data_IF_155607702091
#
_entry.id   IF_155607702091
#
_cell.length_a   1.000
_cell.length_b   1.000
_cell.length_c   1.000
_cell.angle_alpha   90.00
_cell.angle_beta   90.00
_cell.angle_gamma   90.00
#
_symmetry.space_group_name_H-M   'P 1'
#
loop_
_entity.id
_entity.type
_entity.pdbx_description
1 polymer ?
#
# COMPACT_ATOMS: atom_id res chain seq x y z
N UNK A 1 -4.69 6.79 -24.74
CA UNK A 1 -3.70 6.03 -24.29
C UNK A 1 -4.35 4.90 -23.49
N UNK A 2 -5.49 5.02 -22.11
CA UNK A 2 -5.74 3.76 -21.63
C UNK A 2 -6.43 2.96 -22.50
N UNK A 3 -7.06 3.61 -23.28
CA UNK A 3 -8.28 3.65 -24.36
C UNK A 3 -8.03 2.08 -25.60
N UNK A 4 -6.89 2.89 -25.78
CA UNK A 4 -5.91 2.53 -26.89
C UNK A 4 -5.32 1.59 -26.74
N UNK A 5 -4.95 1.59 -25.75
CA UNK A 5 -3.68 0.56 -24.60
C UNK A 5 -4.88 -0.56 -24.71
N UNK A 6 -5.93 -0.90 -23.94
CA UNK A 6 -6.61 -1.53 -23.69
C UNK A 6 -7.46 -1.94 -24.83
N UNK A 7 -7.03 -1.73 -25.90
CA UNK A 7 -7.76 -2.26 -27.24
C UNK A 7 -9.15 -2.02 -26.84
N UNK A 8 -9.70 -1.04 -26.35
CA UNK A 8 -11.26 -0.96 -25.96
C UNK A 8 -12.42 0.30 -26.50
N UNK A 9 -13.30 0.06 -26.98
CA UNK A 9 -14.14 1.30 -27.16
C UNK A 9 -14.30 2.05 -26.52
N UNK A 10 -14.34 3.73 -26.48
CA UNK A 10 -14.73 4.79 -25.26
C UNK A 10 -16.06 4.57 -24.57
N UNK A 11 -17.28 3.77 -25.65
CA UNK A 11 -18.63 3.88 -24.82
C UNK A 11 -18.01 2.48 -23.80
N UNK A 12 -17.34 1.43 -24.28
CA UNK A 12 -16.90 0.24 -22.98
C UNK A 12 -16.62 0.43 -22.40
N UNK A 13 -15.54 2.08 -21.89
CA UNK A 13 -14.92 2.11 -20.92
C UNK A 13 -15.83 3.09 -20.12
N UNK A 14 -16.52 3.74 -20.69
CA UNK A 14 -17.35 4.76 -19.67
C UNK A 14 -18.82 4.09 -19.33
N UNK A 15 -18.57 3.10 -19.61
CA UNK A 15 -19.93 1.77 -19.17
C UNK A 15 -19.63 1.51 -18.01
N UNK A 16 -18.17 1.34 -17.70
CA UNK A 16 -17.83 0.76 -16.14
C UNK A 16 -17.17 1.97 -15.60
N UNK A 17 -16.67 2.76 -16.10
CA UNK A 17 -16.30 4.10 -15.14
C UNK A 17 -16.52 5.67 -15.84
N UNK A 18 -17.23 6.02 -15.36
CA UNK A 18 -17.33 7.34 -15.59
C UNK A 18 -16.40 8.73 -15.84
N UNK A 19 -14.94 8.31 -14.92
CA UNK A 19 -13.92 8.57 -15.19
C UNK A 19 -12.72 7.90 -14.79
N UNK A 20 -11.59 8.95 -15.43
CA UNK A 20 -9.93 8.25 -15.21
C UNK A 20 -10.34 8.10 -13.16
N UNK A 21 -10.94 8.50 -12.82
CA UNK A 21 -10.63 9.10 -11.31
C UNK A 21 -11.46 7.51 -10.49
N UNK A 22 -12.32 7.34 -10.96
CA UNK A 22 -12.69 6.25 -10.55
C UNK A 22 -12.77 4.86 -10.98
N UNK A 23 -11.48 4.45 -11.96
CA UNK A 23 -10.76 3.32 -12.59
C UNK A 23 -9.54 3.40 -11.61
N UNK A 24 -8.93 4.65 -11.10
CA UNK A 24 -8.08 4.81 -10.41
C UNK A 24 -8.34 4.38 -8.35
N UNK A 25 -9.78 4.84 -8.42
CA UNK A 25 -10.21 4.58 -7.55
C UNK A 25 -10.73 2.62 -6.71
N UNK A 26 -11.49 2.04 -7.92
CA UNK A 26 -11.75 0.89 -8.17
C UNK A 26 -10.16 0.21 -8.35
N UNK A 27 -8.83 0.69 -8.82
CA UNK A 27 -7.78 -0.18 -8.90
C UNK A 27 -6.86 -0.14 -7.52
N UNK A 28 -7.37 0.88 -6.71
CA UNK A 28 -7.00 1.45 -5.66
C UNK A 28 -7.83 0.75 -4.17
N UNK A 29 -9.09 0.35 -4.48
CA UNK A 29 -9.85 -0.38 -3.98
C UNK A 29 -9.77 -2.24 -4.19
N UNK A 30 -8.89 -2.13 -5.24
CA UNK A 30 -8.60 -3.87 -5.69
C UNK A 30 -7.41 -4.14 -4.89
N UNK A 31 -6.27 -3.48 -4.82
CA UNK A 31 -5.39 -3.73 -3.98
C UNK A 31 -5.61 -3.82 -2.78
N UNK A 32 -6.65 -2.90 -2.52
CA UNK A 32 -6.74 -2.64 -1.30
C UNK A 32 -7.68 -3.67 -0.03
N UNK A 33 -8.71 -4.25 -0.69
CA UNK A 33 -9.83 -5.20 -0.70
C UNK A 33 -8.71 -6.56 -0.36
N UNK A 34 -7.68 -6.74 -0.95
CA UNK A 34 -7.20 -8.06 -0.83
C UNK A 34 -5.56 -7.83 0.13
N UNK A 35 -4.96 -6.51 0.69
CA UNK A 35 -4.49 -6.40 1.43
C UNK A 35 -5.41 -6.30 2.90
N UNK A 36 -6.12 -6.05 2.94
CA UNK A 36 -7.01 -5.59 4.42
C UNK A 36 -8.80 -6.08 4.28
N UNK A 37 -8.75 -7.51 3.63
CA UNK A 37 -9.87 -8.69 3.47
C UNK A 37 -9.72 -9.24 5.04
N UNK A 38 -10.50 -8.95 5.78
CA UNK A 38 -9.78 -10.17 7.38
C UNK A 38 -9.57 -11.59 7.18
N UNK A 39 -9.46 -11.70 5.80
CA UNK A 39 -9.16 -13.48 5.05
C UNK A 39 -7.91 -13.54 5.18
N UNK A 40 -6.76 -12.96 4.91
CA UNK A 40 -5.48 -12.62 4.63
C UNK A 40 -4.67 -13.86 5.10
N UNK A 41 -5.28 -14.95 5.08
CA UNK A 41 -4.87 -16.22 5.73
C UNK A 41 -5.35 -17.31 4.20
N UNK A 42 -5.08 -17.27 2.82
CA UNK A 42 -4.92 -18.03 1.52
C UNK A 42 -4.83 -17.42 0.41
N UNK A 43 -3.73 -16.75 0.25
CA UNK A 43 -3.79 -16.79 -1.22
C UNK A 43 -2.86 -17.39 -1.55
N UNK A 44 -2.98 -17.59 -2.68
CA UNK A 44 -2.03 -19.04 -3.32
C UNK A 44 -0.70 -18.94 -3.83
N UNK A 45 -0.31 -17.67 -3.85
CA UNK A 45 0.66 -17.00 -3.94
C UNK A 45 2.07 -16.86 -2.99
N UNK A 46 1.18 -16.44 -2.01
CA UNK A 46 2.16 -16.36 -0.81
C UNK A 46 1.47 -16.99 0.59
N UNK A 47 1.56 -17.44 1.24
CA UNK A 47 1.34 -18.38 3.02
C UNK A 47 1.85 -17.55 4.23
N UNK A 48 1.05 -16.64 4.37
CA UNK A 48 1.55 -15.71 6.06
C UNK A 48 0.43 -16.22 6.83
N UNK A 49 -0.21 -17.50 6.88
CA UNK A 49 -0.57 -18.45 7.57
C UNK A 49 -0.40 -18.50 9.12
N UNK A 50 0.97 -18.53 9.64
CA UNK A 50 1.83 -18.51 10.35
C UNK A 50 1.81 -17.58 11.52
N UNK A 51 0.42 -17.43 12.36
CA UNK A 51 0.35 -17.42 14.10
C UNK A 51 1.21 -15.87 14.07
N UNK A 52 1.90 -14.83 13.50
CA UNK A 52 2.49 -13.74 13.91
C UNK A 52 1.80 -12.88 12.88
N UNK A 53 0.87 -12.19 13.25
CA UNK A 53 -0.16 -11.05 12.28
C UNK A 53 0.51 -9.85 12.88
N UNK A 54 1.96 -9.40 13.41
CA UNK A 54 2.73 -8.37 13.16
C UNK A 54 2.65 -7.22 11.92
N UNK A 55 2.72 -6.32 12.37
CA UNK A 55 2.93 -4.70 11.49
C UNK A 55 3.58 -5.16 9.98
N UNK A 56 5.12 -5.90 10.36
CA UNK A 56 6.21 -6.36 9.37
C UNK A 56 5.41 -7.22 8.23
N UNK A 57 4.50 -8.39 8.60
CA UNK A 57 3.83 -9.49 7.88
C UNK A 57 2.47 -7.94 7.19
N UNK A 58 2.48 -7.66 7.46
CA UNK A 58 1.15 -6.47 6.79
C UNK A 58 1.73 -5.68 5.58
N UNK A 59 2.96 -4.78 6.11
CA UNK A 59 3.66 -4.58 5.32
C UNK A 59 4.10 -4.83 3.89
N UNK A 60 5.04 -6.11 4.51
CA UNK A 60 5.69 -7.06 3.25
C UNK A 60 4.49 -7.47 2.76
N UNK A 61 3.08 -7.61 2.88
CA UNK A 61 1.96 -8.06 2.05
C UNK A 61 1.61 -7.18 1.12
N UNK A 62 1.31 -5.73 1.74
CA UNK A 62 1.26 -5.02 0.78
C UNK A 62 2.04 -4.59 -0.54
N UNK A 63 3.66 -4.40 0.03
CA UNK A 63 4.87 -4.55 -0.75
C UNK A 63 4.69 -5.66 -1.93
N UNK A 64 4.31 -6.73 -1.97
CA UNK A 64 4.16 -7.97 -2.68
C UNK A 64 2.81 -7.62 -3.81
N UNK A 65 1.55 -7.11 -3.07
CA UNK A 65 0.59 -6.84 -3.86
C UNK A 65 1.15 -5.46 -5.10
N UNK A 66 2.08 -4.79 -4.68
CA UNK A 66 2.69 -3.67 -5.55
C UNK A 66 3.16 -3.71 -6.52
N UNK A 67 4.59 -4.80 -5.88
CA UNK A 67 4.88 -5.90 -7.03
C UNK A 67 4.81 -6.59 -7.99
N UNK A 68 3.70 -7.01 -7.81
CA UNK A 68 3.13 -8.35 -8.43
C UNK A 68 2.32 -7.26 -9.26
N UNK A 69 2.16 -6.22 -9.40
CA UNK A 69 0.53 -5.03 -10.33
C UNK A 69 1.58 -4.13 -10.76
N UNK A 70 3.17 -4.21 -10.26
CA UNK A 70 4.44 -3.14 -10.70
C UNK A 70 4.14 -2.55 -11.89
N UNK A 71 3.66 -3.40 -13.22
CA UNK A 71 3.16 -2.82 -14.76
C UNK A 71 2.06 -1.57 -14.21
N UNK A 72 1.28 -1.94 -13.76
CA UNK A 72 -0.03 -0.97 -13.53
C UNK A 72 0.18 0.11 -12.49
N UNK A 73 1.03 -0.11 -11.61
CA UNK A 73 1.15 0.70 -10.99
C UNK A 73 2.66 1.85 -10.89
N UNK A 74 3.59 1.36 -11.98
CA UNK A 74 4.63 2.23 -12.46
C UNK A 74 3.39 3.56 -13.37
N UNK A 75 2.83 2.51 -14.00
CA UNK A 75 2.08 3.67 -15.28
C UNK A 75 1.07 4.93 -14.44
N UNK A 76 -0.12 4.28 -13.05
CA UNK A 76 -0.16 5.29 -12.68
C UNK A 76 0.22 6.45 -11.74
N UNK A 77 1.79 5.44 -11.08
CA UNK A 77 2.18 6.70 -10.76
C UNK A 77 3.27 7.80 -11.24
N UNK A 78 3.51 7.38 -12.68
CA UNK A 78 4.12 8.17 -13.47
C UNK A 78 3.34 9.35 -14.46
N UNK A 79 1.70 9.29 -14.19
CA UNK A 79 1.13 10.21 -14.56
C UNK A 79 0.74 11.01 -13.86
N UNK A 80 -0.32 12.23 -14.35
CA UNK A 80 -0.79 12.92 -12.78
C UNK A 80 -2.03 12.78 -12.16
N UNK A 81 -2.38 11.28 -12.30
CA UNK A 81 -2.99 10.27 -11.68
C UNK A 81 -2.06 9.63 -10.47
N UNK A 82 -0.82 10.18 -10.08
CA UNK A 82 -0.36 9.41 -8.97
C UNK A 82 -0.66 10.26 -8.00
N UNK A 83 -0.72 11.42 -7.92
CA UNK A 83 -1.11 12.06 -6.42
C UNK A 83 -2.19 11.82 -6.12
N UNK A 84 -3.27 11.50 -6.97
CA UNK A 84 -4.84 10.91 -6.34
C UNK A 84 -4.82 9.33 -5.41
N UNK A 85 -3.53 8.43 -6.60
CA UNK A 85 -3.34 7.29 -6.16
C UNK A 85 -2.71 6.93 -4.46
N UNK A 86 -1.96 8.40 -4.09
CA UNK A 86 -1.12 8.26 -3.07
C UNK A 86 -2.07 8.92 -1.54
N UNK A 87 -3.26 9.29 -2.16
CA UNK A 87 -4.03 10.04 -1.31
C UNK A 87 -4.95 8.77 -1.02
N UNK A 88 -5.28 8.37 -2.10
CA UNK A 88 -6.05 6.72 -1.57
C UNK A 88 -5.17 6.16 -1.21
N UNK A 89 -4.23 5.82 -1.18
CA UNK A 89 -2.64 4.83 -0.10
C UNK A 89 -3.48 5.37 0.80
N UNK A 90 -2.95 6.71 1.57
CA UNK A 90 -2.34 7.27 2.94
C UNK A 90 -3.64 7.09 3.32
N UNK A 91 -4.83 7.17 2.82
CA UNK A 91 -6.49 6.74 3.35
C UNK A 91 -5.83 5.30 4.27
N UNK A 92 -6.21 4.49 3.39
CA UNK A 92 -5.94 3.51 3.76
C UNK A 92 -4.99 2.86 4.54
N UNK A 93 -3.22 2.96 4.87
CA UNK A 93 -2.29 3.13 5.70
C UNK A 93 -3.51 4.08 6.82
N UNK A 94 -3.70 4.65 6.76
CA UNK A 94 -4.18 5.28 7.99
C UNK A 94 -5.36 4.51 8.88
N UNK A 95 -6.29 3.99 8.40
CA UNK A 95 -7.12 2.87 8.70
C UNK A 95 -6.03 1.82 9.37
N UNK A 96 -4.84 1.44 8.86
CA UNK A 96 -4.54 -0.02 9.14
C UNK A 96 -3.72 0.29 10.64
N UNK A 97 -3.03 1.27 10.77
CA UNK A 97 -1.99 2.52 11.22
C UNK A 97 -3.07 2.54 12.91
N UNK A 98 -4.05 2.75 12.56
CA UNK A 98 -5.14 3.39 13.91
C UNK A 98 -5.28 1.59 14.39
N UNK A 99 -5.64 0.85 13.46
CA UNK A 99 -5.91 -0.33 14.05
C UNK A 99 -4.89 -0.57 15.08
N UNK A 100 -3.27 -0.76 14.73
CA UNK A 100 -2.30 -0.90 15.43
C UNK A 100 -2.17 0.07 17.04
N UNK A 101 -2.27 1.07 16.45
CA UNK A 101 -1.80 2.24 17.57
C UNK A 101 -2.83 1.51 18.92
N UNK A 102 -4.03 1.06 18.62
CA UNK A 102 -5.18 0.64 19.38
C UNK A 102 -4.42 -0.02 20.38
N UNK A 103 -3.70 -0.85 19.99
CA UNK A 103 -2.82 -2.13 21.30
C UNK A 103 -1.30 -1.79 21.36
N UNK A 104 -1.08 -0.80 21.12
CA UNK A 104 0.34 -0.14 21.37
C UNK A 104 0.67 0.62 22.09
N UNK A 105 1.58 0.73 22.81
CA UNK A 105 2.03 1.52 24.48
C UNK A 105 3.10 2.59 22.88
N UNK A 106 2.66 4.01 23.05
CA UNK A 106 3.94 4.86 22.61
C UNK A 106 4.10 6.00 23.43
N UNK A 107 4.90 6.22 23.27
CA UNK A 107 5.91 7.70 24.42
C UNK A 107 4.89 8.94 23.79
N UNK A 108 4.27 8.78 22.71
CA UNK A 108 4.08 10.41 21.67
C UNK A 108 2.37 9.93 21.39
N UNK A 109 2.12 11.55 21.45
CA UNK A 109 0.73 11.54 20.87
C UNK A 109 -0.02 10.70 19.66
N UNK A 110 -0.78 10.09 19.16
CA UNK A 110 -1.14 9.06 18.69
C UNK A 110 -1.41 9.62 17.46
N UNK A 111 -1.77 10.71 17.74
CA UNK A 111 -2.12 11.23 16.08
C UNK A 111 -1.30 11.61 15.04
N UNK A 112 0.26 12.54 16.44
CA UNK A 112 1.90 12.39 15.44
C UNK A 112 2.15 11.16 14.90
N UNK A 113 2.15 10.09 16.07
CA UNK A 113 2.51 8.62 15.59
C UNK A 113 1.82 7.95 14.09
N UNK A 114 0.54 8.22 14.42
CA UNK A 114 -0.62 8.02 12.73
C UNK A 114 0.28 8.75 11.96
N UNK A 115 0.43 10.32 11.85
CA UNK A 115 0.77 10.48 10.40
C UNK A 115 2.19 10.77 10.37
N UNK A 116 2.92 10.18 11.05
CA UNK A 116 4.46 9.90 10.82
C UNK A 116 4.62 8.43 10.06
N UNK A 117 4.04 7.78 10.68
CA UNK A 117 3.72 5.97 9.87
C UNK A 117 3.42 5.86 8.91
N UNK A 118 1.82 6.21 8.23
CA UNK A 118 1.44 6.91 7.85
C UNK A 118 2.34 7.69 6.44
N UNK A 119 2.58 8.88 6.81
CA UNK A 119 3.74 9.28 5.51
C UNK A 119 4.76 8.83 5.41
N UNK A 120 5.31 8.11 6.47
CA UNK A 120 6.91 7.57 6.28
C UNK A 120 6.94 6.02 4.90
N UNK A 121 5.61 5.31 5.96
CA UNK A 121 5.51 4.44 4.69
C UNK A 121 5.02 4.54 3.16
N UNK A 122 4.05 5.88 3.37
CA UNK A 122 3.68 6.31 1.74
C UNK A 122 4.87 6.54 1.23
N UNK A 123 5.90 7.28 1.17
CA UNK A 123 7.33 7.96 0.76
C UNK A 123 8.22 6.77 0.27
N UNK A 124 8.34 5.69 1.54
CA UNK A 124 9.06 4.82 0.97
C UNK A 124 8.41 3.79 0.12
N UNK A 125 7.13 3.66 -0.20
CA UNK A 125 6.52 2.57 -1.39
C UNK A 125 6.81 3.39 -2.37
N UNK A 126 6.37 5.13 -1.94
CA UNK A 126 7.30 6.22 -3.68
C UNK A 126 8.20 5.79 -3.87
N UNK A 127 9.76 6.03 -3.36
CA UNK A 127 10.74 5.85 -3.56
C UNK A 127 10.93 4.90 -4.32
N UNK A 128 11.01 3.57 -3.51
CA UNK A 128 10.26 2.01 -4.15
C UNK A 128 10.55 1.61 -5.32
N UNK A 129 9.26 2.40 -5.40
CA UNK A 129 8.66 2.18 -7.12
C UNK A 129 9.74 3.45 -8.01
N UNK A 130 9.91 4.20 -7.48
CA UNK A 130 10.64 4.86 -8.46
C UNK A 130 12.25 4.46 -8.86
N UNK A 131 12.23 3.83 -7.77
CA UNK A 131 13.86 3.16 -7.81
C UNK A 131 13.94 1.65 -8.58
N UNK A 132 12.89 1.50 -9.11
CA UNK A 132 12.87 0.59 -9.84
C UNK A 132 12.26 -1.26 -8.85
N UNK A 133 11.98 -0.97 -7.86
CA UNK A 133 12.00 -1.57 -7.37
C UNK A 133 12.99 -2.67 -6.48
N UNK A 134 14.08 -1.90 -5.96
CA UNK A 134 15.70 -2.66 -5.98
C UNK A 134 15.43 -3.49 -4.93
N UNK A 135 14.81 -3.40 -4.02
CA UNK A 135 14.76 -4.15 -2.75
C UNK A 135 13.45 -5.05 -2.77
N UNK A 136 13.37 -6.28 -2.23
CA UNK A 136 12.55 -7.30 -2.34
C UNK A 136 11.44 -6.84 -1.16
N UNK A 137 9.87 -7.16 -1.08
CA UNK A 137 9.11 -6.24 -0.39
C UNK A 137 9.52 -7.20 0.70
N UNK A 138 10.15 -8.09 1.94
CA UNK A 138 10.84 -8.61 2.77
C UNK A 138 11.51 -7.58 3.57
N UNK A 139 12.67 -7.42 2.12
CA UNK A 139 13.94 -6.56 2.70
C UNK A 139 13.27 -4.52 2.98
N UNK A 140 12.52 -4.47 2.01
CA UNK A 140 11.58 -3.31 2.11
C UNK A 140 11.14 -2.81 3.61
N UNK A 141 10.05 -3.86 4.15
CA UNK A 141 9.37 -4.28 4.78
C UNK A 141 10.67 -4.06 6.34
N UNK A 142 11.31 -4.67 6.24
CA UNK A 142 12.09 -5.23 7.62
C UNK A 142 12.72 -4.07 7.96
N UNK A 143 13.62 -3.37 6.42
CA UNK A 143 14.15 -1.81 6.92
C UNK A 143 13.28 -0.74 6.90
N UNK A 144 12.25 -0.54 6.81
CA UNK A 144 11.25 0.27 7.24
C UNK A 144 10.82 -0.09 8.77
N UNK A 145 10.83 -1.35 9.34
CA UNK A 145 10.58 -1.38 10.70
C UNK A 145 11.86 -0.83 11.60
N UNK A 146 12.87 -1.34 10.95
CA UNK A 146 14.48 -0.65 11.48
C UNK A 146 14.33 0.67 11.66
N UNK A 147 14.11 1.79 10.69
CA UNK A 147 14.45 2.80 10.79
C UNK A 147 12.88 3.49 11.67
N UNK A 148 11.73 3.05 12.03
CA UNK A 148 10.18 3.62 12.10
C UNK A 148 10.03 2.96 14.05
N UNK A 149 10.92 1.96 13.84
CA UNK A 149 10.91 1.88 15.36
C UNK A 149 11.39 2.73 16.50
N UNK A 150 10.38 3.24 16.95
CA UNK A 150 10.73 3.94 18.35
C UNK A 150 10.59 2.78 19.34
N UNK A 151 12.13 1.87 19.01
CA UNK A 151 13.00 0.91 20.14
C UNK A 151 13.75 1.47 20.91
N UNK A 152 14.28 2.60 20.60
CA UNK A 152 15.31 3.63 21.57
C UNK A 152 13.98 4.37 22.38
N UNK A 153 14.28 3.53 23.75
CA UNK A 153 15.00 2.90 24.68
C UNK A 153 14.55 1.85 25.29
N UNK A 154 14.67 0.59 25.01
CA UNK A 154 15.01 -0.39 26.71
C UNK A 154 16.59 -0.35 27.09
N UNK A 155 16.37 0.26 28.63
CA UNK A 155 17.23 0.45 29.43
C UNK A 155 18.52 -0.76 29.49
#
# INVERSE_FOLDING_TARGET
>A
EIIDEANIGRSTFYAHFDTKDELLRAMCTDIFSHVFSDDLISEKTHDFSGNNNGLETKLTHILHHLKDSEKNIVGILSCESGELFMKYFKGYLTEMFSKYLNGTNVNAPADFVLNHLVGSFAETVKWWIDNSMKYTPETTAKYYMEVSCVDRITD
#
